data_IF_911022085310
#
_entry.id   IF_911022085310
#
_cell.length_a   1.000
_cell.length_b   1.000
_cell.length_c   1.000
_cell.angle_alpha   90.00
_cell.angle_beta   90.00
_cell.angle_gamma   90.00
#
_symmetry.space_group_name_H-M   'P 1'
#
loop_
_entity.id
_entity.type
_entity.pdbx_description
1 polymer ?
#
# COMPACT_ATOMS: atom_id res chain seq x y z
N UNK A 1 7.73 11.02 -5.60
CA UNK A 1 6.33 11.73 -5.44
C UNK A 1 5.60 12.37 -4.45
N UNK A 2 4.89 13.50 -4.15
CA UNK A 2 4.43 13.61 -2.93
C UNK A 2 3.17 12.88 -2.26
N UNK A 3 2.76 12.62 -1.27
CA UNK A 3 1.54 12.51 -0.77
C UNK A 3 0.33 13.05 -1.12
N UNK A 4 0.65 14.42 -1.28
CA UNK A 4 -0.51 15.23 -1.66
C UNK A 4 -0.47 14.69 -3.12
N UNK A 5 0.40 15.23 -3.74
CA UNK A 5 0.56 14.65 -5.14
C UNK A 5 -0.14 13.68 -6.02
N UNK A 6 -0.12 12.24 -4.84
CA UNK A 6 -0.68 11.10 -5.32
C UNK A 6 -1.99 11.19 -5.10
N UNK A 7 -2.62 11.58 -4.20
CA UNK A 7 -4.29 11.81 -3.39
C UNK A 7 -4.77 12.66 -5.02
N UNK A 8 -3.78 13.79 -5.35
CA UNK A 8 -4.80 14.53 -6.81
C UNK A 8 -4.54 13.54 -7.78
N UNK A 9 -3.98 12.57 -7.89
CA UNK A 9 -3.99 11.76 -9.24
C UNK A 9 -5.09 11.24 -9.06
N UNK A 10 -5.35 10.15 -8.16
CA UNK A 10 -6.16 9.84 -7.64
C UNK A 10 -7.56 9.62 -7.78
N UNK A 11 -8.00 10.99 -6.63
CA UNK A 11 -9.32 11.87 -6.39
C UNK A 11 -9.72 12.70 -7.47
N UNK A 12 -8.41 12.78 -8.11
CA UNK A 12 -8.73 14.10 -9.05
C UNK A 12 -9.34 15.45 -8.74
N UNK A 13 -10.43 16.10 -9.45
CA UNK A 13 -11.01 17.04 -8.66
C UNK A 13 -11.77 16.72 -7.76
N UNK A 14 -11.73 16.07 -6.54
CA UNK A 14 -12.69 15.67 -5.40
C UNK A 14 -11.95 16.70 -4.44
N UNK A 15 -13.00 17.44 -3.91
CA UNK A 15 -13.25 18.41 -2.75
C UNK A 15 -12.43 17.66 -1.32
N UNK A 16 -11.73 18.16 -0.67
CA UNK A 16 -11.73 17.33 0.75
C UNK A 16 -13.18 17.15 1.45
N UNK A 17 -14.04 17.65 0.94
CA UNK A 17 -15.18 17.10 1.52
C UNK A 17 -15.91 15.73 0.89
N UNK A 18 -15.38 16.09 -0.23
CA UNK A 18 -15.89 14.76 -1.01
C UNK A 18 -15.45 13.25 -0.51
N UNK A 19 -13.76 13.66 -0.55
CA UNK A 19 -13.05 12.96 -0.03
C UNK A 19 -13.34 12.03 1.69
N UNK A 20 -13.63 12.79 2.01
CA UNK A 20 -14.24 12.85 3.97
C UNK A 20 -15.27 12.03 3.72
N UNK A 21 -16.56 12.37 2.38
CA UNK A 21 -17.95 11.57 2.95
C UNK A 21 -17.29 10.38 1.96
N UNK A 22 -16.53 10.36 1.19
CA UNK A 22 -16.34 8.56 0.37
C UNK A 22 -15.18 7.78 1.44
N UNK A 23 -14.52 8.42 2.50
CA UNK A 23 -13.38 7.38 2.52
C UNK A 23 -13.85 7.52 4.34
N UNK A 24 -14.78 8.28 5.29
CA UNK A 24 -14.99 8.36 6.04
C UNK A 24 -13.99 9.43 7.10
N UNK A 25 -13.12 9.82 6.51
CA UNK A 25 -11.78 10.10 7.31
C UNK A 25 -12.16 11.74 7.22
N UNK A 26 -11.70 12.26 8.51
CA UNK A 26 -12.11 14.09 8.60
C UNK A 26 -12.12 14.97 7.72
N UNK A 27 -12.82 16.44 7.30
CA UNK A 27 -12.35 17.06 6.47
C UNK A 27 -11.22 17.63 6.41
N UNK A 28 -10.65 17.55 7.91
CA UNK A 28 -9.66 18.73 8.34
C UNK A 28 -8.65 17.81 8.23
N UNK A 29 -8.64 16.52 8.53
CA UNK A 29 -7.13 15.54 8.33
C UNK A 29 -6.86 15.52 6.77
N UNK A 30 -7.74 15.46 5.87
CA UNK A 30 -8.13 15.48 4.50
C UNK A 30 -7.04 16.69 4.02
N UNK A 31 -7.48 18.07 4.49
CA UNK A 31 -6.56 19.79 4.17
C UNK A 31 -5.51 19.43 4.19
N UNK A 32 -4.94 18.86 5.54
CA UNK A 32 -3.89 18.83 6.36
C UNK A 32 -2.61 18.43 5.20
N UNK A 33 -3.63 17.22 4.61
CA UNK A 33 -2.14 16.19 3.95
C UNK A 33 -1.54 17.33 2.62
N UNK A 34 -2.20 18.29 2.20
CA UNK A 34 -1.27 19.62 1.44
C UNK A 34 -0.02 20.16 2.24
N UNK A 35 -0.01 19.76 3.47
CA UNK A 35 1.22 20.52 3.82
C UNK A 35 1.99 19.75 5.13
N UNK A 36 1.35 18.22 5.73
CA UNK A 36 1.87 17.40 6.35
C UNK A 36 1.75 16.11 5.86
N UNK A 37 2.34 14.97 6.63
CA UNK A 37 2.05 13.36 6.12
C UNK A 37 1.34 12.68 6.68
N UNK A 38 -0.05 12.39 6.39
CA UNK A 38 -0.97 11.48 6.86
C UNK A 38 -0.82 10.75 7.60
N UNK A 39 -1.79 10.34 8.44
CA UNK A 39 -1.38 8.86 9.47
C UNK A 39 -1.59 7.88 8.41
N UNK A 40 -0.80 6.46 9.25
CA UNK A 40 -0.90 5.38 8.38
C UNK A 40 -2.09 4.74 7.89
N UNK A 41 -3.11 4.69 9.11
CA UNK A 41 -4.62 4.36 8.93
C UNK A 41 -4.90 4.81 8.15
N UNK A 42 -5.29 6.29 7.85
CA UNK A 42 -5.60 7.14 6.64
C UNK A 42 -5.52 7.00 5.39
N UNK A 43 -4.32 6.68 5.39
CA UNK A 43 -3.63 6.20 3.79
C UNK A 43 -4.19 4.88 3.42
N UNK A 44 -4.06 3.86 3.71
CA UNK A 44 -4.63 2.20 4.11
C UNK A 44 -6.06 2.50 4.07
N UNK A 45 -7.18 3.37 4.74
CA UNK A 45 -8.07 3.96 4.30
C UNK A 45 -8.73 4.42 2.74
N UNK A 46 -7.86 5.25 2.58
CA UNK A 46 -7.79 6.20 1.55
C UNK A 46 -7.46 4.82 0.23
N UNK A 47 -6.45 4.08 -0.22
CA UNK A 47 -6.24 3.35 -0.68
C UNK A 47 -7.15 2.37 -1.13
N UNK A 48 -7.66 1.96 -0.10
CA UNK A 48 -8.95 0.61 -0.18
C UNK A 48 -10.00 1.40 -0.53
N UNK A 49 -11.01 2.29 -0.56
CA UNK A 49 -11.71 3.17 -0.88
C UNK A 49 -11.43 3.88 -2.12
N UNK A 50 -10.51 3.86 -2.76
CA UNK A 50 -10.20 4.72 -4.27
C UNK A 50 -9.40 2.70 -5.31
N UNK A 51 -9.41 1.58 -4.38
CA UNK A 51 -9.45 0.53 -5.14
C UNK A 51 -7.68 0.27 -5.50
N UNK A 52 -7.05 0.96 -4.80
CA UNK A 52 -5.79 1.50 -4.90
C UNK A 52 -5.18 0.23 -4.19
N UNK A 53 -3.51 -0.66 -4.76
CA UNK A 53 -2.28 -1.04 -3.76
C UNK A 53 -2.16 0.06 -2.98
N UNK A 54 -2.50 -0.80 -1.21
CA UNK A 54 -2.01 -0.14 -0.10
C UNK A 54 -0.99 0.32 -0.35
N UNK A 55 0.27 -0.31 -0.48
CA UNK A 55 1.86 -0.67 -0.42
C UNK A 55 2.10 0.75 -1.72
N UNK A 56 1.77 0.70 -2.57
CA UNK A 56 2.00 1.71 -3.49
C UNK A 56 1.33 2.78 -3.05
N UNK A 57 0.16 3.23 -2.10
CA UNK A 57 -0.23 4.26 -1.00
C UNK A 57 0.88 4.80 -0.03
N UNK A 58 1.39 3.72 0.41
CA UNK A 58 2.52 3.89 1.55
C UNK A 58 3.60 4.53 1.14
N UNK A 59 3.96 3.95 -0.28
CA UNK A 59 5.51 4.66 -1.11
C UNK A 59 5.51 6.12 -1.38
N UNK A 60 3.74 6.24 -1.79
CA UNK A 60 3.55 8.38 -2.21
C UNK A 60 2.97 8.90 -1.21
N UNK A 61 3.22 8.17 0.50
CA UNK A 61 2.63 8.57 1.57
C UNK A 61 4.24 8.53 2.62
N UNK A 62 5.48 7.84 1.94
CA UNK A 62 7.11 8.09 2.45
C UNK A 62 7.11 7.24 3.58
N UNK A 63 5.99 6.36 3.70
CA UNK A 63 6.23 5.18 4.93
C UNK A 63 6.96 4.32 4.36
N UNK A 64 7.24 4.02 3.30
CA UNK A 64 7.86 2.63 2.43
C UNK A 64 8.80 3.63 1.76
N UNK A 65 9.79 2.18 0.94
CA UNK A 65 10.44 2.74 -0.47
C UNK A 65 9.87 1.72 -1.26
N UNK A 66 10.19 2.42 -2.57
CA UNK A 66 9.53 1.51 -3.59
C UNK A 66 10.47 -0.43 -3.38
N UNK A 67 11.50 -0.35 -3.30
CA UNK A 67 12.17 -1.70 -3.09
C UNK A 67 11.62 -2.42 -1.49
N UNK A 68 11.01 -1.54 -0.04
CA UNK A 68 10.61 -1.98 0.61
C UNK A 68 8.99 -2.81 0.14
N UNK A 69 8.43 -1.85 -0.15
CA UNK A 69 7.31 -2.12 -1.24
C UNK A 69 7.19 -3.55 -2.43
N UNK A 70 8.25 -3.45 -2.87
CA UNK A 70 9.15 -4.39 -3.89
C UNK A 70 8.99 -5.82 -3.26
N UNK A 71 9.77 -6.31 -2.01
CA UNK A 71 10.30 -6.86 -1.06
C UNK A 71 8.84 -8.09 -1.04
N UNK A 72 8.65 -9.34 -1.72
CA UNK A 72 7.87 -9.91 -1.60
C UNK A 72 8.29 -11.25 -0.45
N UNK A 73 9.94 -10.96 -0.13
CA UNK A 73 10.20 -11.90 1.21
C UNK A 73 9.57 -11.66 2.24
N UNK A 74 8.33 -12.06 2.21
CA UNK A 74 7.88 -12.61 4.01
C UNK A 74 9.09 -13.87 3.34
N UNK A 75 9.63 -14.33 5.32
CA UNK A 75 10.47 -15.40 5.75
C UNK A 75 8.97 -16.21 5.55
N UNK A 76 8.83 -17.31 4.29
CA UNK A 76 7.47 -17.84 4.75
C UNK A 76 8.73 -18.77 5.21
N UNK A 77 7.80 -19.42 6.70
CA UNK A 77 8.11 -20.27 7.62
C UNK A 77 7.81 -21.58 6.80
N UNK A 78 9.09 -21.94 6.52
CA UNK A 78 9.00 -23.35 5.44
C UNK A 78 7.87 -24.44 5.76
N UNK A 79 7.54 -24.63 7.12
CA UNK A 79 6.92 -25.26 8.17
C UNK A 79 5.15 -25.35 7.38
N UNK A 80 4.98 -24.02 6.72
CA UNK A 80 3.60 -23.69 6.36
C UNK A 80 3.36 -24.33 4.45
N UNK A 81 4.58 -24.45 4.19
CA UNK A 81 4.45 -24.44 2.89
C UNK A 81 4.79 -26.18 2.40
N UNK A 82 3.25 -26.89 1.61
CA UNK A 82 3.24 -28.41 1.56
C UNK A 82 4.77 -28.55 1.48
N UNK A 83 5.19 -29.86 2.10
CA UNK A 83 5.94 -30.92 1.59
C UNK A 83 6.40 -31.26 0.13
N UNK A 84 5.02 -31.70 -0.72
CA UNK A 84 5.11 -31.72 -2.26
C UNK A 84 5.68 -30.57 -2.91
N UNK A 85 5.69 -29.23 -2.37
CA UNK A 85 5.97 -28.05 -3.16
C UNK A 85 7.45 -27.88 -3.20
N UNK A 86 7.77 -28.19 -1.62
CA UNK A 86 9.25 -27.94 -1.48
C UNK A 86 10.12 -29.05 -2.51
N UNK A 87 9.09 -30.35 -2.05
CA UNK A 87 10.05 -31.36 -3.16
C UNK A 87 10.42 -31.21 -4.76
N UNK A 88 8.97 -30.54 -4.92
CA UNK A 88 9.09 -30.42 -6.74
C UNK A 88 10.48 -29.28 -6.58
N UNK A 89 10.30 -28.04 -5.57
CA UNK A 89 11.40 -27.21 -6.13
C UNK A 89 12.93 -27.79 -5.78
N UNK A 90 12.87 -28.37 -4.50
CA UNK A 90 14.34 -29.05 -4.22
C UNK A 90 14.48 -29.81 -5.71
N UNK A 91 13.72 -30.71 -6.36
CA UNK A 91 14.33 -31.76 -7.33
C UNK A 91 14.46 -30.36 -8.81
N UNK A 92 14.02 -29.52 -8.74
CA UNK A 92 13.93 -28.46 -9.77
C UNK A 92 15.69 -27.65 -9.93
N UNK A 93 15.92 -27.16 -8.75
CA UNK A 93 17.21 -26.66 -8.31
C UNK A 93 18.34 -27.31 -8.13
N UNK A 94 18.06 -28.73 -7.96
CA UNK A 94 19.86 -29.49 -7.84
C UNK A 94 19.20 -30.27 -9.32
N UNK A 95 18.74 -30.16 -10.33
CA UNK A 95 18.56 -30.70 -11.54
C UNK A 95 18.55 -32.45 -11.65
N UNK A 96 17.28 -32.59 -10.26
CA UNK A 96 17.11 -33.92 -10.34
C UNK A 96 15.68 -34.12 -11.62
#
# INVERSE_FOLDING_TARGET
MSWWTYVQQIAGQASAREISRRTGIGQTSVNRWQHASPKPENVATFARTYERPVLEAFVAAGFLTEEEAGTTEIPTDLTYVPGEVLIAEMKRRLKY
#
